data_IF_140631289857
#
_entry.id   IF_140631289857
#
_cell.length_a   1.000
_cell.length_b   1.000
_cell.length_c   1.000
_cell.angle_alpha   90.00
_cell.angle_beta   90.00
_cell.angle_gamma   90.00
#
_symmetry.space_group_name_H-M   'P 1'
#
loop_
_entity.id
_entity.type
_entity.pdbx_description
1 polymer ?
#
# COMPACT_ATOMS: atom_id res chain seq x y z
N UNK A 1 19.19 -10.93 34.65
CA UNK A 1 18.68 -9.99 35.78
C UNK A 1 17.75 -9.27 34.46
N UNK A 2 16.63 -9.44 34.76
CA UNK A 2 15.43 -8.98 33.72
C UNK A 2 15.51 -7.47 33.89
N UNK A 3 15.21 -6.98 32.20
CA UNK A 3 15.27 -4.96 32.12
C UNK A 3 13.94 -5.29 32.96
N UNK A 4 14.18 -3.92 33.50
CA UNK A 4 12.41 -3.27 33.82
C UNK A 4 12.44 -2.24 32.56
N UNK A 5 11.12 -3.12 31.84
CA UNK A 5 10.91 -1.89 30.52
C UNK A 5 10.06 -0.76 31.40
N UNK A 6 10.96 0.60 31.36
CA UNK A 6 10.27 1.61 31.60
C UNK A 6 8.82 1.79 31.41
N UNK A 7 7.67 1.81 31.83
CA UNK A 7 5.98 1.72 31.57
C UNK A 7 5.67 2.79 31.67
N UNK A 8 6.27 4.10 31.88
CA UNK A 8 5.93 5.43 31.76
C UNK A 8 6.43 6.16 30.70
N UNK A 9 5.75 6.84 30.10
CA UNK A 9 5.79 7.53 28.77
C UNK A 9 5.34 8.77 29.03
N UNK A 10 6.46 9.74 29.37
CA UNK A 10 6.28 11.10 29.65
C UNK A 10 5.85 11.92 28.26
N UNK A 11 4.29 12.56 28.35
CA UNK A 11 4.42 13.75 27.42
C UNK A 11 3.85 14.66 28.01
N UNK A 12 4.08 16.00 27.87
CA UNK A 12 3.93 17.11 28.79
C UNK A 12 2.57 17.71 27.53
N UNK A 13 1.97 18.62 28.20
CA UNK A 13 0.80 19.62 27.13
C UNK A 13 1.71 21.45 27.63
N UNK A 14 1.61 21.91 27.16
CA UNK A 14 2.18 23.45 26.80
C UNK A 14 1.11 24.13 26.59
N UNK A 15 0.70 25.49 27.70
CA UNK A 15 -0.46 26.07 27.47
C UNK A 15 0.04 27.73 27.32
N UNK A 16 -0.77 28.32 26.48
CA UNK A 16 -0.49 29.72 26.16
C UNK A 16 -1.46 30.77 26.94
N UNK A 17 -0.62 31.37 28.18
CA UNK A 17 -1.59 32.39 28.78
C UNK A 17 -2.27 33.55 27.99
N UNK A 18 -1.77 33.97 26.77
CA UNK A 18 -2.31 34.82 25.97
C UNK A 18 -3.83 34.06 25.27
N UNK A 19 -3.78 33.22 25.51
CA UNK A 19 -5.03 32.36 24.67
C UNK A 19 -6.08 32.63 25.56
N UNK A 20 -7.07 33.21 25.58
CA UNK A 20 -8.59 32.62 26.88
C UNK A 20 -9.04 31.19 26.63
N UNK A 21 -8.93 30.96 25.81
CA UNK A 21 -8.98 29.41 25.69
C UNK A 21 -8.06 28.48 26.33
N UNK A 22 -6.91 28.40 26.49
CA UNK A 22 -5.77 28.00 26.99
C UNK A 22 -5.72 27.99 28.87
N UNK A 23 -6.15 29.70 28.49
CA UNK A 23 -6.15 30.07 30.48
C UNK A 23 -7.34 29.51 31.09
N UNK A 24 -8.68 29.52 30.00
CA UNK A 24 -9.87 28.61 30.72
C UNK A 24 -9.53 27.27 31.06
N UNK A 25 -8.98 25.97 30.20
CA UNK A 25 -7.98 24.59 30.05
C UNK A 25 -7.22 24.88 31.34
N UNK A 26 -6.04 25.87 31.78
CA UNK A 26 -5.66 25.85 32.58
C UNK A 26 -6.23 25.96 33.89
N UNK A 27 -7.36 26.73 34.20
CA UNK A 27 -8.08 26.95 35.24
C UNK A 27 -8.63 25.87 35.57
N UNK A 28 -9.11 25.09 34.53
CA UNK A 28 -10.18 23.58 35.07
C UNK A 28 -9.00 22.79 35.28
N UNK A 29 -8.21 22.55 35.22
CA UNK A 29 -7.10 21.33 35.60
C UNK A 29 -6.36 21.96 36.86
N UNK A 30 -5.85 23.07 37.02
CA UNK A 30 -5.47 23.00 38.50
C UNK A 30 -6.55 23.25 39.29
N UNK A 31 -7.73 23.28 39.45
CA UNK A 31 -9.09 23.47 40.03
C UNK A 31 -9.64 22.05 40.11
N UNK A 32 -9.30 20.92 39.26
CA UNK A 32 -10.01 19.55 39.41
C UNK A 32 -10.66 19.62 40.90
N UNK A 33 -11.69 18.92 41.11
CA UNK A 33 -12.20 18.13 41.54
C UNK A 33 -12.04 16.33 41.91
N UNK A 34 -10.89 16.33 42.78
CA UNK A 34 -10.35 14.81 43.51
C UNK A 34 -11.66 14.00 43.31
N UNK A 35 -12.62 14.22 43.84
CA UNK A 35 -14.10 13.59 43.96
C UNK A 35 -14.51 12.71 42.80
N UNK A 36 -14.09 13.72 41.38
CA UNK A 36 -14.32 13.56 40.09
C UNK A 36 -13.52 12.65 39.02
N UNK A 37 -12.59 12.95 39.28
CA UNK A 37 -10.98 13.06 38.65
C UNK A 37 -10.16 12.56 39.87
N UNK A 38 -9.65 11.16 39.74
CA UNK A 38 -8.14 11.04 40.65
C UNK A 38 -7.24 11.97 40.58
N UNK A 39 -6.65 12.44 39.08
CA UNK A 39 -5.39 13.10 38.88
C UNK A 39 -5.35 13.62 37.74
N UNK A 40 -4.71 15.03 37.70
CA UNK A 40 -4.66 15.84 36.01
C UNK A 40 -4.59 14.89 35.19
N UNK A 41 -3.65 14.02 35.69
CA UNK A 41 -3.33 12.92 33.90
C UNK A 41 -4.37 12.05 33.62
N UNK A 42 -5.14 11.54 34.66
CA UNK A 42 -6.06 10.60 34.80
C UNK A 42 -7.24 11.51 33.48
N UNK A 43 -7.85 12.87 33.78
CA UNK A 43 -8.19 13.80 33.34
C UNK A 43 -8.43 14.20 31.80
N UNK A 44 -7.02 14.16 31.28
CA UNK A 44 -6.35 14.34 30.37
C UNK A 44 -6.37 12.86 29.68
N UNK A 45 -5.94 11.82 29.61
CA UNK A 45 -6.32 10.45 29.12
C UNK A 45 -7.60 10.24 28.99
N UNK A 46 -8.52 10.88 30.05
CA UNK A 46 -9.85 10.52 29.69
C UNK A 46 -10.47 11.55 28.98
N UNK A 47 -10.13 12.68 28.42
CA UNK A 47 -10.72 13.62 27.48
C UNK A 47 -10.03 13.00 26.11
N UNK A 48 -8.69 12.61 26.06
CA UNK A 48 -8.17 12.37 24.97
C UNK A 48 -8.88 10.86 24.73
N UNK A 49 -9.43 9.37 25.25
CA UNK A 49 -9.88 8.34 24.83
C UNK A 49 -11.43 8.97 24.38
N UNK A 50 -12.03 10.06 25.30
CA UNK A 50 -13.54 10.39 24.56
C UNK A 50 -13.22 10.69 22.99
N UNK A 51 -12.16 11.88 22.10
CA UNK A 51 -11.63 12.05 21.24
C UNK A 51 -12.20 10.91 20.62
N UNK A 52 -10.96 9.99 20.46
CA UNK A 52 -10.78 8.78 20.11
C UNK A 52 -11.60 7.95 19.58
N UNK A 53 -12.76 7.37 20.84
CA UNK A 53 -14.05 6.75 20.74
C UNK A 53 -15.29 7.04 20.01
N UNK A 54 -15.03 8.67 19.67
CA UNK A 54 -16.07 9.43 19.13
C UNK A 54 -15.46 9.52 17.31
N UNK A 55 -14.73 9.23 16.90
CA UNK A 55 -13.39 9.90 15.93
C UNK A 55 -13.04 8.83 14.80
N UNK A 56 -12.68 7.24 15.74
CA UNK A 56 -11.72 6.89 15.40
C UNK A 56 -10.34 7.16 15.35
N UNK A 57 -9.41 5.88 16.12
CA UNK A 57 -8.06 6.42 16.28
C UNK A 57 -7.45 6.33 14.63
N UNK A 58 -8.15 5.77 13.72
CA UNK A 58 -7.49 5.87 12.47
C UNK A 58 -7.58 7.30 11.74
N UNK A 59 -8.09 8.27 12.19
CA UNK A 59 -8.47 9.74 11.79
C UNK A 59 -7.37 10.54 12.39
N UNK A 60 -6.84 10.04 13.44
CA UNK A 60 -5.69 11.08 14.08
C UNK A 60 -3.85 10.20 13.82
N UNK A 61 -4.16 9.07 13.25
CA UNK A 61 -3.25 8.19 12.73
C UNK A 61 -2.87 8.65 11.51
N UNK A 62 -1.27 8.71 11.13
CA UNK A 62 -1.07 9.17 9.53
C UNK A 62 -0.90 7.37 9.05
N UNK A 63 -1.74 7.42 7.77
CA UNK A 63 -2.01 6.25 7.17
C UNK A 63 -0.79 5.89 6.41
N UNK A 64 0.32 5.68 6.75
CA UNK A 64 1.12 4.99 6.06
C UNK A 64 1.40 3.29 6.42
N UNK A 65 0.22 2.51 6.80
CA UNK A 65 0.23 1.47 6.84
C UNK A 65 -0.57 1.00 5.56
N UNK A 66 -1.71 2.03 5.38
CA UNK A 66 -2.26 1.63 3.89
C UNK A 66 -1.39 2.15 2.56
N UNK A 67 -0.62 3.09 2.79
CA UNK A 67 0.55 2.87 1.36
C UNK A 67 1.09 1.90 1.45
N UNK A 68 2.11 1.14 2.48
CA UNK A 68 2.89 -0.21 2.25
C UNK A 68 1.65 -1.08 1.79
N UNK A 69 0.59 -1.53 2.37
CA UNK A 69 -0.51 -2.73 1.60
C UNK A 69 -0.95 -2.31 0.41
N UNK A 70 -0.87 -0.84 -0.48
CA UNK A 70 -0.85 -0.03 -1.92
C UNK A 70 0.09 -0.95 -2.92
N UNK A 71 1.25 -1.25 -2.68
CA UNK A 71 2.51 -1.75 -3.43
C UNK A 71 2.63 -3.18 -2.84
N UNK A 72 3.00 -3.81 -4.04
CA UNK A 72 3.55 -5.21 -4.29
C UNK A 72 5.22 -5.36 -4.17
N UNK A 73 5.64 -5.77 -3.43
CA UNK A 73 7.30 -5.98 -3.17
C UNK A 73 8.05 -6.38 -4.37
N UNK A 74 9.35 -6.31 -4.51
CA UNK A 74 9.67 -6.62 -5.95
C UNK A 74 9.84 -8.77 -5.34
N UNK A 75 10.32 -8.79 -4.04
CA UNK A 75 10.07 -10.09 -3.62
C UNK A 75 8.72 -10.46 -3.94
N UNK A 76 7.79 -10.08 -3.65
CA UNK A 76 6.42 -10.55 -4.20
C UNK A 76 5.83 -10.77 -5.77
N UNK A 77 6.61 -9.96 -6.57
CA UNK A 77 6.18 -10.28 -7.91
C UNK A 77 7.27 -11.31 -8.54
N UNK A 78 8.35 -11.66 -7.90
CA UNK A 78 9.58 -12.31 -8.04
C UNK A 78 8.75 -13.99 -7.62
N UNK A 79 8.28 -14.01 -6.63
CA UNK A 79 7.24 -15.02 -5.74
C UNK A 79 6.11 -15.55 -6.95
N UNK A 80 5.16 -13.94 -7.26
CA UNK A 80 4.56 -14.49 -8.77
C UNK A 80 4.95 -14.96 -10.04
N UNK A 81 6.22 -14.37 -10.09
CA UNK A 81 6.58 -14.83 -11.56
C UNK A 81 7.01 -16.87 -11.22
N UNK A 82 7.54 -16.61 -10.32
CA UNK A 82 7.76 -18.55 -9.98
C UNK A 82 6.43 -19.29 -10.37
N UNK A 83 5.06 -18.67 -9.36
CA UNK A 83 4.44 -19.57 -9.88
C UNK A 83 3.47 -19.62 -11.15
N UNK A 84 3.18 -18.11 -11.95
CA UNK A 84 3.43 -18.11 -13.13
C UNK A 84 4.16 -19.08 -14.07
N UNK A 85 5.17 -19.56 -13.96
CA UNK A 85 6.06 -20.40 -14.62
C UNK A 85 5.73 -21.44 -13.93
N UNK A 86 5.83 -22.11 -13.14
CA UNK A 86 5.33 -23.36 -12.56
C UNK A 86 3.59 -23.66 -12.92
N UNK A 87 2.71 -23.07 -12.85
CA UNK A 87 1.29 -23.14 -13.38
C UNK A 87 1.33 -23.48 -15.12
N UNK A 88 2.26 -22.47 -15.80
CA UNK A 88 1.88 -22.91 -17.23
C UNK A 88 2.85 -24.39 -17.92
N UNK A 89 4.21 -24.22 -17.07
CA UNK A 89 4.89 -25.45 -17.14
C UNK A 89 3.73 -27.01 -16.71
N UNK A 90 3.24 -26.96 -15.82
CA UNK A 90 2.69 -27.82 -15.15
C UNK A 90 1.02 -28.19 -16.03
N UNK A 91 0.70 -27.41 -16.76
CA UNK A 91 -0.35 -26.89 -17.81
C UNK A 91 0.46 -27.85 -18.90
N UNK A 92 0.87 -27.55 -19.52
CA UNK A 92 2.08 -28.35 -20.40
C UNK A 92 2.50 -29.68 -20.10
N UNK A 93 3.08 -29.82 -19.27
CA UNK A 93 2.94 -31.45 -18.90
C UNK A 93 1.72 -31.78 -18.77
N UNK A 94 0.45 -31.64 -18.78
CA UNK A 94 -0.58 -32.58 -18.53
C UNK A 94 -1.28 -32.56 -19.36
N UNK A 95 -1.10 -31.38 -20.51
CA UNK A 95 -1.58 -31.81 -22.32
C UNK A 95 -0.45 -32.50 -22.89
N UNK A 96 1.02 -32.68 -22.79
CA UNK A 96 1.80 -33.73 -23.09
C UNK A 96 1.16 -35.35 -22.67
N UNK A 97 0.84 -35.17 -21.20
CA UNK A 97 -0.03 -36.62 -20.86
C UNK A 97 -1.07 -36.74 -21.75
N UNK A 98 -2.09 -36.33 -21.88
CA UNK A 98 -3.29 -36.32 -22.25
C UNK A 98 -3.04 -36.73 -23.78
N UNK A 99 -2.38 -36.26 -24.60
CA UNK A 99 -1.73 -36.37 -25.99
C UNK A 99 -1.10 -37.86 -25.97
N UNK A 100 -0.21 -38.03 -25.24
CA UNK A 100 0.40 -39.50 -25.07
C UNK A 100 -0.44 -40.40 -24.43
N UNK A 101 -1.02 -40.22 -23.87
CA UNK A 101 -1.87 -41.50 -23.07
C UNK A 101 -3.55 -41.80 -24.07
N UNK A 102 -3.54 -40.63 -24.68
CA UNK A 102 -4.35 -41.31 -26.42
C UNK A 102 -3.66 -41.78 -27.13
N UNK A 103 -2.44 -41.34 -27.33
CA UNK A 103 -2.09 -42.48 -28.89
C UNK A 103 -1.46 -43.69 -28.38
N UNK A 104 -1.35 -43.83 -26.78
CA UNK A 104 -1.23 -44.92 -26.07
C UNK A 104 -2.31 -46.08 -25.61
N UNK A 105 -3.24 -45.50 -25.53
CA UNK A 105 -4.95 -46.24 -25.45
C UNK A 105 -5.19 -46.54 -26.54
N UNK A 106 -4.98 -46.19 -28.09
CA UNK A 106 -5.22 -46.34 -29.19
C UNK A 106 -6.69 -45.90 -29.53
N UNK A 107 -6.61 -44.81 -28.57
CA UNK A 107 -8.00 -43.60 -29.64
C UNK A 107 -7.21 -43.04 -30.36
N UNK A 108 -8.02 -43.03 -31.94
CA UNK A 108 -7.27 -41.76 -32.54
C UNK A 108 -7.53 -40.45 -32.21
N UNK A 109 -6.48 -39.76 -31.72
CA UNK A 109 -6.11 -38.61 -31.22
C UNK A 109 -6.49 -37.88 -32.69
N UNK A 110 -7.26 -36.67 -33.01
CA UNK A 110 -7.05 -36.08 -34.84
C UNK A 110 -5.47 -35.45 -34.63
N UNK A 111 -4.97 -35.36 -36.15
CA UNK A 111 -3.70 -35.37 -35.73
C UNK A 111 -3.45 -33.52 -36.04
N UNK A 112 -3.09 -33.11 -35.24
CA UNK A 112 -3.40 -31.49 -34.83
C UNK A 112 -2.40 -30.75 -35.95
N UNK A 113 -3.69 -30.24 -36.69
CA UNK A 113 -2.70 -29.56 -38.21
C UNK A 113 -2.23 -28.59 -37.67
N UNK A 114 -0.77 -28.36 -37.56
CA UNK A 114 -0.21 -27.28 -37.51
C UNK A 114 -0.76 -26.37 -38.18
N UNK A 115 -1.25 -25.40 -38.07
CA UNK A 115 -2.01 -24.02 -38.77
C UNK A 115 -0.34 -22.86 -38.22
N UNK A 116 0.54 -23.30 -39.28
CA UNK A 116 1.63 -21.91 -39.57
C UNK A 116 0.34 -20.76 -39.32
N UNK A 117 0.47 -20.15 -38.65
CA UNK A 117 0.05 -18.58 -38.78
C UNK A 117 1.38 -18.08 -39.27
N UNK A 118 1.07 -17.61 -40.36
CA UNK A 118 1.74 -17.07 -41.21
C UNK A 118 2.59 -15.91 -40.05
N UNK A 119 3.48 -15.83 -40.02
CA UNK A 119 4.11 -14.29 -39.21
C UNK A 119 4.23 -13.53 -40.49
N UNK A 120 2.90 -12.34 -40.76
CA UNK A 120 2.98 -11.39 -41.12
C UNK A 120 4.21 -10.34 -40.51
N UNK A 121 5.24 -10.14 -41.23
CA UNK A 121 6.20 -9.21 -41.08
C UNK A 121 5.36 -8.24 -40.87
N UNK A 122 4.38 -7.64 -39.90
CA UNK A 122 3.99 -5.94 -40.02
C UNK A 122 5.13 -5.21 -40.15
N UNK A 123 5.63 -4.72 -41.30
CA UNK A 123 6.67 -3.53 -41.46
C UNK A 123 6.64 -2.71 -40.56
N UNK A 124 7.98 -2.33 -40.34
CA UNK A 124 7.76 -1.33 -38.95
C UNK A 124 7.06 0.11 -39.48
N UNK A 125 6.21 0.43 -39.42
CA UNK A 125 5.02 1.58 -39.37
C UNK A 125 6.56 2.29 -38.61
N UNK A 126 7.08 2.93 -39.17
CA UNK A 126 7.80 4.55 -38.56
C UNK A 126 6.63 5.33 -38.47
N UNK A 127 6.37 5.14 -37.47
CA UNK A 127 5.09 6.60 -36.78
C UNK A 127 5.99 7.25 -36.56
N UNK A 128 6.01 8.66 -37.68
CA UNK A 128 6.56 9.72 -37.32
C UNK A 128 5.66 9.84 -35.87
N UNK A 129 6.38 10.04 -34.78
CA UNK A 129 6.31 10.94 -33.60
C UNK A 129 5.35 12.06 -34.05
N UNK A 130 4.05 12.04 -34.10
CA UNK A 130 2.88 12.83 -34.24
C UNK A 130 4.04 13.96 -33.19
N UNK A 131 4.23 15.23 -33.90
CA UNK A 131 4.95 16.33 -33.19
C UNK A 131 3.59 17.39 -32.44
N UNK A 132 3.72 16.45 -31.65
CA UNK A 132 2.52 16.46 -30.11
C UNK A 132 3.13 17.49 -29.75
N UNK A 133 2.69 18.62 -29.73
CA UNK A 133 3.30 20.12 -29.41
C UNK A 133 3.23 20.06 -28.03
N UNK A 134 2.21 19.69 -27.31
CA UNK A 134 1.69 19.05 -26.06
C UNK A 134 2.61 18.61 -25.16
N UNK A 135 3.65 17.48 -26.14
CA UNK A 135 4.88 16.47 -25.86
C UNK A 135 5.90 17.80 -24.89
N UNK A 136 6.21 18.24 -26.32
CA UNK A 136 7.32 19.12 -25.85
C UNK A 136 7.44 20.38 -25.25
N UNK A 137 6.21 20.95 -25.18
CA UNK A 137 5.86 21.76 -23.75
C UNK A 137 5.86 21.20 -22.17
N UNK A 138 5.62 20.47 -22.78
CA UNK A 138 6.17 19.59 -21.04
C UNK A 138 7.59 19.39 -20.48
N UNK A 139 7.80 18.65 -21.78
CA UNK A 139 9.35 18.06 -21.50
C UNK A 139 9.69 19.85 -21.53
N UNK A 140 9.98 20.94 -21.94
CA UNK A 140 10.62 22.12 -21.69
C UNK A 140 9.94 22.90 -20.10
N UNK A 141 9.24 22.67 -19.72
CA UNK A 141 8.48 23.04 -18.50
C UNK A 141 9.22 22.41 -16.98
N UNK A 142 9.96 21.41 -17.53
CA UNK A 142 10.96 20.55 -16.62
C UNK A 142 12.61 21.07 -16.35
N UNK A 143 12.86 21.56 -17.60
CA UNK A 143 13.98 21.84 -17.63
C UNK A 143 15.00 23.44 -17.17
N UNK A 144 13.16 24.40 -17.39
CA UNK A 144 13.34 25.46 -16.68
C UNK A 144 13.35 25.69 -15.21
N UNK A 145 13.62 24.23 -14.28
CA UNK A 145 13.38 24.78 -12.89
C UNK A 145 14.78 24.06 -12.23
N UNK A 146 15.95 24.80 -12.21
CA UNK A 146 17.25 24.63 -12.17
C UNK A 146 17.81 25.60 -12.16
N UNK A 147 17.96 27.15 -11.41
CA UNK A 147 18.83 27.47 -10.65
C UNK A 147 18.21 28.25 -9.47
#
# INVERSE_FOLDING_TARGET
MGRRLEYEVKTSVRLNMNNPQHVRINNVIQNLDPKIFKSKNQFIIDACKFYIDHYGEEEFMDKKEKKRAAYISIDDLDELKAEMIEAATTEARNEVIKLLGGVISGMNVPQILLQKSIVEEEEEQTEDVMDDEDVAGLAMGWMAKGD
#
